data_IF_694636688642
#
_entry.id   IF_694636688642
#
_cell.length_a   1.000
_cell.length_b   1.000
_cell.length_c   1.000
_cell.angle_alpha   90.00
_cell.angle_beta   90.00
_cell.angle_gamma   90.00
#
_symmetry.space_group_name_H-M   'P 1'
#
loop_
_entity.id
_entity.type
_entity.pdbx_description
1 polymer ?
#
# COMPACT_ATOMS: atom_id res chain seq x y z
N UNK A 1 21.58 17.80 21.51
CA UNK A 1 21.03 17.37 22.53
C UNK A 1 20.22 16.46 21.66
N UNK A 2 20.33 14.79 21.55
CA UNK A 2 19.80 13.88 20.95
C UNK A 2 18.33 13.84 21.71
N UNK A 3 17.45 14.38 21.10
CA UNK A 3 15.84 13.65 21.43
C UNK A 3 15.74 11.96 21.28
N UNK A 4 16.16 11.55 22.71
CA UNK A 4 15.46 9.92 22.34
C UNK A 4 14.14 10.02 22.11
N UNK A 5 14.82 9.52 20.47
CA UNK A 5 13.33 8.63 19.99
C UNK A 5 12.59 7.43 21.26
N UNK A 6 12.13 7.65 22.49
CA UNK A 6 11.36 6.66 23.41
C UNK A 6 10.57 5.46 22.68
N UNK A 7 11.17 4.34 22.32
CA UNK A 7 10.36 3.26 22.34
C UNK A 7 9.39 3.15 23.33
N UNK A 8 8.07 3.20 22.82
CA UNK A 8 7.02 3.10 23.96
C UNK A 8 7.20 1.85 24.70
N UNK A 9 7.72 1.50 26.16
CA UNK A 9 7.44 0.25 26.61
C UNK A 9 6.40 -0.84 26.37
N UNK A 10 6.62 -1.82 25.73
CA UNK A 10 5.48 -2.66 25.39
C UNK A 10 4.42 -2.11 26.11
N UNK A 11 4.06 -2.30 27.02
CA UNK A 11 2.81 -1.91 27.94
C UNK A 11 2.43 -1.09 27.50
N UNK A 12 2.47 0.26 27.00
CA UNK A 12 2.30 1.50 26.36
C UNK A 12 1.45 1.06 25.05
N UNK A 13 2.03 0.36 24.38
CA UNK A 13 1.70 -0.81 23.09
C UNK A 13 0.16 -1.23 23.42
N UNK A 14 0.05 -2.13 24.31
CA UNK A 14 -0.90 -3.08 24.70
C UNK A 14 -2.02 -2.09 24.79
N UNK A 15 -1.99 -0.92 25.88
CA UNK A 15 -2.97 -0.46 26.60
C UNK A 15 -3.89 0.99 25.36
N UNK A 16 -3.23 0.97 24.35
CA UNK A 16 -3.71 1.34 22.91
C UNK A 16 -4.41 0.54 22.09
N UNK A 17 -4.13 -0.36 22.15
CA UNK A 17 -4.23 -1.67 21.01
C UNK A 17 -5.71 -1.97 21.51
N UNK A 18 -6.77 -1.37 20.91
CA UNK A 18 -8.18 -2.25 21.08
C UNK A 18 -8.50 -3.08 20.66
N UNK A 19 -9.78 -4.37 21.00
CA UNK A 19 -9.90 -5.08 19.83
C UNK A 19 -10.65 -4.80 18.91
N UNK A 20 -11.70 -3.67 19.09
CA UNK A 20 -12.56 -2.79 17.82
C UNK A 20 -11.46 -2.35 17.11
N UNK A 21 -10.09 -1.78 17.04
CA UNK A 21 -9.36 -1.49 16.01
C UNK A 21 -8.74 -2.83 15.42
N UNK A 22 -8.36 -3.86 16.56
CA UNK A 22 -8.08 -5.01 15.50
C UNK A 22 -8.67 -5.98 14.48
N UNK A 23 -10.04 -5.64 15.25
CA UNK A 23 -11.32 -6.15 14.62
C UNK A 23 -11.35 -5.57 13.28
N UNK A 24 -11.34 -3.94 13.21
CA UNK A 24 -11.68 -3.55 11.49
C UNK A 24 -9.97 -3.90 10.54
N UNK A 25 -9.09 -4.06 11.31
CA UNK A 25 -8.08 -3.99 10.61
C UNK A 25 -7.65 -5.62 10.37
N UNK A 26 -8.48 -6.37 10.35
CA UNK A 26 -8.37 -7.99 10.43
C UNK A 26 -9.61 -7.99 9.67
N UNK A 27 -10.59 -7.48 9.28
CA UNK A 27 -12.21 -7.55 8.70
C UNK A 27 -11.70 -6.57 7.38
N UNK A 28 -11.17 -5.22 7.22
CA UNK A 28 -10.92 -4.74 6.05
C UNK A 28 -9.51 -5.16 5.22
N UNK A 29 -8.68 -6.15 5.91
CA UNK A 29 -7.53 -7.14 5.04
C UNK A 29 -7.65 -8.31 4.83
N UNK A 30 -8.71 -9.06 5.40
CA UNK A 30 -9.21 -10.39 4.80
C UNK A 30 -10.46 -9.80 3.65
N UNK A 31 -10.89 -9.12 3.79
CA UNK A 31 -11.91 -8.56 2.56
C UNK A 31 -11.64 -7.76 1.37
N UNK A 32 -10.31 -7.14 1.39
CA UNK A 32 -9.84 -6.32 0.69
C UNK A 32 -7.92 -7.20 0.44
N UNK A 33 -7.58 -6.61 1.17
CA UNK A 33 -5.78 -7.11 0.92
C UNK A 33 -5.89 -8.48 0.54
N UNK A 34 -6.55 -9.44 1.65
CA UNK A 34 -6.15 -10.76 0.85
C UNK A 34 -6.50 -11.47 -0.45
N UNK A 35 -7.84 -10.17 -0.87
CA UNK A 35 -8.23 -11.06 -2.11
C UNK A 35 -7.60 -10.48 -3.08
N UNK A 36 -6.45 -9.59 -2.95
CA UNK A 36 -5.48 -9.38 -3.86
C UNK A 36 -4.42 -10.15 -3.97
N UNK A 37 -4.07 -10.43 -2.76
CA UNK A 37 -2.34 -11.73 -2.95
C UNK A 37 -3.40 -12.96 -3.31
N UNK A 38 -4.77 -13.56 -3.15
CA UNK A 38 -4.90 -14.50 -3.91
C UNK A 38 -5.42 -14.43 -5.06
N UNK A 39 -5.75 -13.18 -5.67
CA UNK A 39 -6.39 -13.26 -7.32
C UNK A 39 -4.64 -13.56 -7.46
N UNK A 40 -3.73 -12.69 -7.28
CA UNK A 40 -2.23 -13.03 -8.06
C UNK A 40 -2.00 -14.35 -7.99
N UNK A 41 -1.92 -15.58 -7.10
CA UNK A 41 -1.57 -16.43 -7.26
C UNK A 41 -2.69 -17.82 -7.97
N UNK A 42 -4.32 -17.19 -7.74
CA UNK A 42 -5.26 -18.39 -8.42
C UNK A 42 -5.30 -18.51 -9.76
N UNK A 43 -4.47 -18.14 -10.90
CA UNK A 43 -4.27 -18.36 -12.11
C UNK A 43 -3.71 -19.48 -12.08
N UNK A 44 -2.24 -19.76 -11.14
CA UNK A 44 -1.77 -20.76 -11.25
C UNK A 44 -1.86 -22.43 -11.65
N UNK A 45 -2.63 -22.62 -10.47
CA UNK A 45 -3.21 -24.03 -10.68
C UNK A 45 -3.63 -24.65 -11.49
N UNK A 46 -4.68 -23.36 -11.90
CA UNK A 46 -5.55 -23.91 -13.28
C UNK A 46 -5.11 -23.74 -14.70
N UNK A 47 -4.23 -23.01 -14.67
CA UNK A 47 -3.66 -22.61 -15.74
C UNK A 47 -4.22 -23.59 -17.57
N UNK A 48 -3.70 -25.12 -17.30
CA UNK A 48 -3.95 -25.74 -17.95
C UNK A 48 -4.90 -25.82 -18.39
N UNK A 49 -5.83 -25.90 -17.62
CA UNK A 49 -7.66 -25.99 -17.85
C UNK A 49 -8.36 -25.34 -18.25
N UNK A 50 -7.59 -23.59 -17.81
CA UNK A 50 -8.56 -22.74 -18.11
C UNK A 50 -7.85 -22.58 -19.97
N UNK A 51 -6.63 -23.11 -20.41
CA UNK A 51 -6.61 -23.08 -21.46
C UNK A 51 -7.07 -24.46 -22.26
N UNK A 52 -7.62 -25.84 -22.17
CA UNK A 52 -8.02 -26.63 -22.05
C UNK A 52 -9.24 -25.60 -22.75
N UNK A 53 -10.45 -25.38 -21.67
CA UNK A 53 -11.51 -24.79 -21.70
C UNK A 53 -12.06 -24.16 -22.63
N UNK A 54 -10.23 -23.22 -23.03
CA UNK A 54 -10.65 -22.07 -24.51
C UNK A 54 -10.66 -22.59 -25.61
N UNK A 55 -9.88 -23.67 -25.74
CA UNK A 55 -9.71 -24.39 -26.76
C UNK A 55 -11.25 -24.68 -27.66
N UNK A 56 -11.43 -25.87 -26.49
CA UNK A 56 -13.11 -26.19 -26.08
C UNK A 56 -13.87 -25.43 -26.63
N UNK A 57 -13.75 -24.33 -25.56
CA UNK A 57 -15.06 -23.12 -26.26
C UNK A 57 -15.17 -23.04 -27.61
N UNK A 58 -13.47 -22.87 -28.14
CA UNK A 58 -13.96 -22.19 -29.68
C UNK A 58 -13.95 -23.33 -30.40
N UNK A 59 -13.75 -24.49 -30.23
CA UNK A 59 -14.00 -25.52 -30.89
C UNK A 59 -15.18 -25.98 -31.36
N UNK A 60 -15.96 -25.58 -29.92
CA UNK A 60 -17.91 -25.70 -30.01
C UNK A 60 -18.22 -24.38 -30.91
N UNK A 61 -17.84 -23.61 -31.37
CA UNK A 61 -18.41 -22.36 -31.60
C UNK A 61 -18.03 -22.29 -33.19
N UNK A 62 -16.44 -22.27 -33.47
CA UNK A 62 -16.26 -22.64 -34.99
C UNK A 62 -15.88 -23.58 -35.68
N UNK A 63 -15.87 -24.51 -34.93
CA UNK A 63 -15.60 -26.42 -35.55
C UNK A 63 -13.99 -26.76 -35.65
N UNK A 64 -12.96 -25.22 -35.41
CA UNK A 64 -11.86 -25.67 -35.13
C UNK A 64 -11.13 -25.30 -33.90
N UNK A 65 -10.13 -26.05 -33.33
CA UNK A 65 -9.47 -25.47 -32.42
C UNK A 65 -8.30 -24.36 -32.54
N UNK A 66 -8.05 -23.99 -31.68
CA UNK A 66 -7.14 -22.98 -31.56
C UNK A 66 -5.19 -23.64 -31.62
N UNK A 67 -4.35 -22.70 -32.09
CA UNK A 67 -3.18 -23.00 -32.15
C UNK A 67 -2.74 -22.74 -30.98
N UNK A 68 -1.12 -23.17 -30.46
CA UNK A 68 -1.00 -23.26 -29.37
C UNK A 68 -0.79 -21.69 -28.76
N UNK A 69 -0.19 -21.18 -29.70
CA UNK A 69 0.48 -19.51 -29.68
C UNK A 69 -1.03 -18.52 -29.55
N UNK A 70 -1.87 -18.99 -29.99
CA UNK A 70 -3.36 -17.96 -29.91
C UNK A 70 -3.99 -18.19 -28.60
N UNK A 71 -3.64 -19.60 -27.77
CA UNK A 71 -4.21 -20.10 -26.77
C UNK A 71 -3.09 -19.46 -25.47
N UNK A 72 -1.50 -19.36 -25.75
CA UNK A 72 -0.81 -18.65 -25.04
C UNK A 72 -1.50 -17.42 -24.98
N UNK A 73 -1.87 -17.08 -25.62
CA UNK A 73 -1.92 -15.40 -25.91
C UNK A 73 -3.25 -14.73 -25.49
N UNK A 74 -4.10 -15.48 -25.45
CA UNK A 74 -5.75 -15.35 -24.66
C UNK A 74 -5.20 -15.71 -23.16
N UNK A 75 -4.55 -16.52 -22.74
CA UNK A 75 -4.52 -16.78 -21.65
C UNK A 75 -3.45 -15.97 -20.75
N UNK A 76 -2.32 -15.34 -21.38
CA UNK A 76 -1.75 -13.94 -21.07
C UNK A 76 -2.35 -13.31 -20.91
N UNK A 77 -3.28 -12.58 -21.79
CA UNK A 77 -4.42 -11.64 -21.90
C UNK A 77 -5.36 -11.92 -20.25
N UNK A 78 -5.63 -12.78 -19.80
CA UNK A 78 -6.60 -13.60 -18.63
C UNK A 78 -5.80 -12.59 -17.98
N UNK A 79 -4.27 -13.45 -17.63
CA UNK A 79 -3.62 -12.57 -16.39
C UNK A 79 -3.23 -11.45 -16.41
N UNK A 80 -2.89 -10.81 -17.29
CA UNK A 80 -2.71 -9.44 -17.42
C UNK A 80 -3.55 -8.18 -17.25
N UNK A 81 -4.87 -8.86 -17.89
CA UNK A 81 -6.43 -7.71 -17.93
C UNK A 81 -6.42 -7.38 -16.48
N UNK A 82 -6.26 -8.17 -15.12
CA UNK A 82 -6.20 -7.96 -13.77
C UNK A 82 -5.53 -6.89 -13.81
N UNK A 83 -4.05 -6.74 -14.06
CA UNK A 83 -3.37 -5.44 -13.67
C UNK A 83 -4.09 -4.03 -14.47
N UNK A 84 -4.44 -4.03 -15.61
CA UNK A 84 -4.85 -3.16 -16.24
C UNK A 84 -6.46 -2.69 -15.64
N UNK A 85 -6.98 -3.74 -14.67
CA UNK A 85 -8.43 -3.15 -13.86
C UNK A 85 -7.72 -2.45 -12.99
N UNK A 86 -6.77 -2.88 -12.32
CA UNK A 86 -5.75 -2.26 -11.20
C UNK A 86 -5.42 -1.02 -11.50
N UNK A 87 -4.60 -0.77 -12.23
CA UNK A 87 -4.79 0.53 -12.81
C UNK A 87 -5.85 1.72 -13.12
N UNK A 88 -7.05 1.09 -13.39
CA UNK A 88 -8.20 2.15 -13.61
C UNK A 88 -8.95 2.69 -12.35
N UNK A 89 -8.59 0.92 -11.52
CA UNK A 89 -8.78 0.94 -10.13
C UNK A 89 -8.43 2.05 -9.11
N UNK A 90 -7.12 2.16 -9.26
CA UNK A 90 -6.18 3.25 -8.93
C UNK A 90 -6.22 4.81 -9.19
N UNK A 91 -6.55 5.26 -10.84
CA UNK A 91 -7.10 5.80 -10.90
C UNK A 91 -8.38 6.74 -10.17
N UNK A 92 -9.40 5.98 -9.89
CA UNK A 92 -10.75 6.10 -9.37
C UNK A 92 -10.52 6.19 -8.60
N UNK A 93 -10.02 5.80 -7.64
CA UNK A 93 -10.10 5.68 -6.39
C UNK A 93 -10.06 6.73 -5.43
N UNK A 94 -9.21 8.09 -6.12
CA UNK A 94 -9.19 9.27 -5.34
C UNK A 94 -11.07 9.83 -5.59
N UNK A 95 -11.89 9.62 -6.12
CA UNK A 95 -13.14 10.21 -6.00
C UNK A 95 -14.22 9.14 -5.55
N UNK A 96 -13.94 7.87 -5.38
CA UNK A 96 -14.65 7.03 -4.92
C UNK A 96 -14.51 7.73 -3.14
N UNK A 97 -13.34 7.69 -2.83
CA UNK A 97 -12.66 7.98 -1.38
C UNK A 97 -13.69 9.41 -0.78
N UNK A 98 -13.02 10.67 -1.79
CA UNK A 98 -13.77 11.70 -1.32
C UNK A 98 -15.26 11.75 -1.13
N UNK A 99 -16.07 10.93 -2.42
CA UNK A 99 -17.89 10.75 -2.31
C UNK A 99 -18.09 10.13 -0.92
N UNK A 100 -17.48 8.76 -1.21
CA UNK A 100 -18.41 7.69 0.12
C UNK A 100 -18.01 7.41 1.11
N UNK A 101 -16.42 8.23 1.37
CA UNK A 101 -15.50 7.98 2.34
C UNK A 101 -14.74 6.59 2.37
N UNK A 102 -14.13 6.37 3.41
CA UNK A 102 -12.88 5.40 3.57
C UNK A 102 -13.82 4.01 3.69
N UNK A 103 -14.36 3.61 4.70
CA UNK A 103 -15.15 2.36 4.22
C UNK A 103 -16.16 2.10 3.63
N UNK A 104 -17.07 3.78 3.50
CA UNK A 104 -17.84 2.79 2.44
C UNK A 104 -17.38 2.96 0.85
N UNK A 105 -16.60 2.99 0.28
CA UNK A 105 -15.43 3.12 -0.69
C UNK A 105 -15.33 1.48 -0.70
N UNK A 106 -14.66 1.05 0.24
CA UNK A 106 -14.30 -0.33 0.27
C UNK A 106 -15.76 -1.20 0.93
N UNK A 107 -16.71 -0.94 1.39
CA UNK A 107 -17.97 -1.54 0.97
C UNK A 107 -18.51 -1.48 -0.20
N UNK A 108 -18.85 -0.48 -0.59
CA UNK A 108 -19.39 -1.00 -2.09
C UNK A 108 -18.55 -1.22 -3.28
N UNK A 109 -17.38 -1.10 -3.08
CA UNK A 109 -16.62 -1.58 -4.07
C UNK A 109 -16.54 -3.47 -4.08
N UNK A 110 -17.20 -3.75 -3.14
CA UNK A 110 -17.48 -4.94 -2.66
C UNK A 110 -18.07 -6.08 -3.68
N UNK A 111 -19.23 -5.17 -4.16
CA UNK A 111 -20.32 -5.67 -4.81
C UNK A 111 -19.46 -6.28 -6.38
N UNK A 112 -18.70 -5.72 -6.47
CA UNK A 112 -17.60 -5.61 -7.64
C UNK A 112 -16.85 -7.00 -7.67
N UNK A 113 -16.71 -7.52 -6.92
CA UNK A 113 -16.36 -8.53 -6.41
C UNK A 113 -17.15 -10.11 -6.69
N UNK A 114 -18.26 -9.64 -6.01
CA UNK A 114 -19.63 -10.46 -6.38
C UNK A 114 -19.81 -10.81 -7.93
N UNK A 115 -20.01 -9.87 -8.53
CA UNK A 115 -20.09 -9.67 -10.32
C UNK A 115 -19.12 -10.45 -10.58
N UNK A 116 -17.71 -10.35 -10.24
CA UNK A 116 -16.91 -11.11 -10.97
C UNK A 116 -16.51 -12.59 -10.76
N UNK A 117 -16.80 -12.73 -9.04
CA UNK A 117 -17.30 -13.95 -8.66
C UNK A 117 -18.16 -14.95 -9.72
N UNK A 118 -19.40 -14.52 -9.70
CA UNK A 118 -20.24 -15.12 -10.42
C UNK A 118 -20.34 -15.30 -11.90
N UNK A 119 -19.20 -14.28 -12.79
CA UNK A 119 -19.09 -14.42 -14.04
C UNK A 119 -18.15 -15.62 -14.11
N UNK A 120 -16.86 -15.48 -13.10
CA UNK A 120 -16.25 -16.48 -13.24
C UNK A 120 -16.44 -17.84 -12.90
N UNK A 121 -17.21 -18.35 -12.26
CA UNK A 121 -18.11 -19.03 -11.31
C UNK A 121 -18.76 -19.74 -12.52
N UNK A 122 -19.71 -18.99 -12.82
CA UNK A 122 -20.33 -19.84 -13.94
C UNK A 122 -20.47 -19.26 -15.38
N UNK A 123 -18.67 -19.48 -15.64
CA UNK A 123 -18.03 -19.35 -16.72
C UNK A 123 -18.45 -20.77 -18.03
N UNK A 124 -18.01 -21.54 -17.06
CA UNK A 124 -17.88 -22.96 -17.73
C UNK A 124 -19.10 -23.72 -18.06
N UNK A 125 -19.93 -23.32 -17.36
CA UNK A 125 -21.66 -23.33 -17.41
C UNK A 125 -22.31 -22.92 -19.03
N UNK A 126 -21.97 -21.61 -18.56
CA UNK A 126 -22.27 -20.87 -20.20
C UNK A 126 -21.38 -21.03 -21.16
N UNK A 127 -19.79 -21.36 -21.01
CA UNK A 127 -19.18 -22.33 -22.02
C UNK A 127 -18.74 -21.05 -22.95
N UNK A 128 -17.91 -19.66 -22.46
CA UNK A 128 -17.76 -18.49 -22.10
C UNK A 128 -16.37 -18.00 -21.33
N UNK A 129 -15.38 -18.41 -22.56
CA UNK A 129 -13.90 -17.41 -22.24
C UNK A 129 -14.01 -16.54 -21.61
N UNK A 130 -15.09 -15.36 -22.19
CA UNK A 130 -15.18 -14.02 -21.74
C UNK A 130 -15.55 -13.72 -20.53
N UNK A 131 -16.15 -14.57 -20.06
CA UNK A 131 -16.59 -14.03 -19.16
C UNK A 131 -15.49 -14.00 -17.79
N UNK A 132 -14.49 -15.13 -18.00
CA UNK A 132 -13.30 -15.14 -17.02
C UNK A 132 -12.68 -13.89 -17.75
N UNK A 133 -12.19 -13.26 -18.61
CA UNK A 133 -11.74 -12.20 -18.81
C UNK A 133 -11.65 -11.08 -17.91
N UNK A 134 -13.30 -11.14 -18.53
CA UNK A 134 -14.11 -9.53 -17.58
C UNK A 134 -14.08 -10.20 -15.98
N UNK A 135 -14.43 -10.83 -15.34
CA UNK A 135 -14.30 -11.44 -14.23
C UNK A 135 -13.44 -10.88 -13.67
N UNK A 136 -11.59 -10.99 -14.25
CA UNK A 136 -10.57 -10.81 -14.07
C UNK A 136 -10.32 -9.24 -13.92
N UNK A 137 -11.03 -8.64 -14.82
CA UNK A 137 -10.73 -7.18 -14.90
C UNK A 137 -11.35 -6.18 -14.05
N UNK A 138 -12.56 -7.44 -13.51
CA UNK A 138 -13.61 -6.26 -12.51
C UNK A 138 -13.15 -6.66 -11.32
N UNK A 139 -12.09 -7.79 -10.96
CA UNK A 139 -11.25 -8.22 -9.42
C UNK A 139 -10.18 -7.35 -9.96
N UNK A 140 -9.59 -7.12 -11.01
CA UNK A 140 -8.73 -5.94 -10.78
C UNK A 140 -8.57 -4.54 -10.38
N UNK A 141 -9.97 -4.25 -10.93
CA UNK A 141 -10.43 -3.05 -10.29
C UNK A 141 -10.77 -3.17 -9.02
N UNK A 142 -11.04 -3.60 -8.42
CA UNK A 142 -11.31 -4.13 -6.93
C UNK A 142 -10.40 -3.81 -6.09
N UNK A 143 -9.15 -4.59 -6.58
CA UNK A 143 -7.86 -5.11 -6.27
C UNK A 143 -6.94 -3.41 -5.56
N UNK A 144 -6.80 -2.74 -7.11
CA UNK A 144 -6.37 -1.52 -7.23
C UNK A 144 -7.22 -0.39 -6.72
N UNK A 145 -8.44 -0.08 -6.14
CA UNK A 145 -9.12 0.64 -5.43
C UNK A 145 -8.70 -0.30 -3.51
N UNK A 146 -8.63 -1.50 -3.64
CA UNK A 146 -8.65 -2.05 -1.85
C UNK A 146 -7.18 -1.33 -1.60
N UNK A 147 -6.14 -1.29 -2.18
CA UNK A 147 -4.76 -1.84 -2.10
C UNK A 147 -4.59 0.02 -2.07
N UNK A 148 -5.21 1.05 -1.77
CA UNK A 148 -5.13 2.29 -2.33
C UNK A 148 -6.04 2.90 -0.48
N UNK A 149 -7.19 2.17 -0.61
CA UNK A 149 -7.88 2.53 0.16
C UNK A 149 -7.84 1.66 2.19
N UNK A 150 -7.50 0.56 1.86
CA UNK A 150 -7.36 0.02 3.31
C UNK A 150 -6.43 0.21 4.01
N UNK A 151 -4.94 0.44 3.24
CA UNK A 151 -3.65 1.04 4.28
C UNK A 151 -4.25 2.54 4.79
N UNK A 152 -5.06 3.61 3.76
CA UNK A 152 -5.70 5.08 4.30
C UNK A 152 -6.33 5.05 4.94
N UNK A 153 -7.27 3.74 4.96
CA UNK A 153 -8.58 3.84 6.31
C UNK A 153 -8.29 3.61 7.89
N UNK A 154 -7.02 2.42 7.80
CA UNK A 154 -6.19 1.71 8.53
C UNK A 154 -5.52 2.83 9.14
N UNK A 155 -4.42 3.66 8.53
CA UNK A 155 -3.83 4.82 9.05
C UNK A 155 -4.27 6.04 9.79
N UNK A 156 -5.61 6.04 9.56
CA UNK A 156 -6.30 7.77 10.10
C UNK A 156 -6.99 7.02 10.74
N UNK A 157 -7.40 5.53 11.09
CA UNK A 157 -8.29 5.16 12.44
C UNK A 157 -7.46 4.99 13.54
N UNK A 158 -5.78 4.70 12.84
CA UNK A 158 -4.96 4.33 14.00
C UNK A 158 -4.42 5.36 14.76
N UNK A 159 -4.30 5.32 16.27
CA UNK A 159 -3.04 5.90 17.20
C UNK A 159 -2.17 6.08 16.45
N UNK A 160 -1.22 7.73 16.70
CA UNK A 160 0.38 7.71 16.13
C UNK A 160 1.13 6.56 16.39
N UNK A 161 1.48 5.90 17.45
CA UNK A 161 1.84 4.86 17.97
C UNK A 161 2.22 3.86 17.22
N UNK A 162 0.84 3.26 16.80
CA UNK A 162 0.39 2.10 15.91
C UNK A 162 -0.28 2.16 14.77
N UNK A 163 0.30 3.45 14.43
CA UNK A 163 -0.04 4.02 12.76
C UNK A 163 0.61 3.38 11.44
N UNK A 164 2.06 2.72 12.01
CA UNK A 164 2.99 1.83 11.68
C UNK A 164 2.71 0.54 11.77
N UNK A 165 2.55 -0.03 12.44
CA UNK A 165 2.02 -1.79 12.70
C UNK A 165 0.42 -1.77 11.70
N UNK A 166 -0.24 -1.10 12.24
CA UNK A 166 -1.19 -1.32 11.88
C UNK A 166 -1.28 -1.09 9.95
N UNK A 167 -0.49 0.19 9.12
CA UNK A 167 -0.03 -0.24 7.49
C UNK A 167 0.60 -1.15 7.14
N UNK A 168 0.89 -2.27 8.15
CA UNK A 168 1.43 -3.19 7.35
C UNK A 168 0.59 -4.77 7.85
N UNK A 169 -0.40 -4.05 8.60
CA UNK A 169 -1.05 -5.80 8.43
C UNK A 169 -1.63 -6.02 6.91
N UNK A 170 -2.06 -5.25 6.18
CA UNK A 170 -2.64 -5.53 4.45
C UNK A 170 -1.51 -6.44 3.94
N UNK A 171 -0.16 -5.78 4.10
CA UNK A 171 0.83 -6.89 3.65
C UNK A 171 0.70 -7.78 3.78
N UNK A 172 0.87 -8.21 5.35
CA UNK A 172 0.86 -9.70 5.56
C UNK A 172 -0.57 -10.24 5.29
N UNK A 173 -1.54 -9.41 5.16
CA UNK A 173 -2.87 -10.26 4.44
C UNK A 173 -2.81 -10.61 3.17
N UNK A 174 -1.88 -9.72 1.99
CA UNK A 174 -1.60 -10.16 0.54
C UNK A 174 -0.85 -11.42 0.77
N UNK A 175 0.54 -11.56 1.31
CA UNK A 175 1.15 -12.69 1.56
C UNK A 175 0.07 -14.02 2.04
N UNK A 176 -0.61 -13.63 3.15
CA UNK A 176 -1.83 -14.95 3.23
C UNK A 176 -2.54 -15.02 2.49
N UNK A 177 -3.32 -14.10 1.34
CA UNK A 177 -3.95 -14.40 0.05
C UNK A 177 -3.58 -15.41 -0.83
N UNK A 178 -2.15 -15.01 -1.11
CA UNK A 178 -1.35 -15.71 -2.00
C UNK A 178 -1.10 -17.44 -1.17
N UNK A 179 -0.69 -17.30 -0.69
CA UNK A 179 -0.69 -18.50 0.35
C UNK A 179 -1.76 -19.19 0.28
N UNK A 180 -3.34 -19.02 0.28
CA UNK A 180 -4.27 -19.45 0.37
C UNK A 180 -4.73 -19.70 -0.71
N UNK A 181 -4.44 -19.11 -1.93
CA UNK A 181 -4.72 -19.66 -3.54
C UNK A 181 -3.46 -20.99 -3.56
N UNK A 182 -2.42 -20.92 -3.06
CA UNK A 182 -1.88 -22.00 -3.51
C UNK A 182 -2.07 -23.06 -2.51
N UNK A 183 -2.62 -23.39 -1.77
CA UNK A 183 -3.14 -24.26 -0.56
C UNK A 183 -4.41 -24.95 -1.53
N UNK A 184 -5.27 -24.09 -1.57
CA UNK A 184 -6.82 -24.72 -2.58
C UNK A 184 -6.20 -24.75 -3.49
N UNK A 185 -5.43 -24.38 -4.46
CA UNK A 185 -4.75 -24.89 -5.60
C UNK A 185 -4.44 -26.28 -5.59
N UNK A 186 -3.95 -27.11 -4.91
CA UNK A 186 -3.55 -28.63 -4.33
C UNK A 186 -4.79 -29.24 -5.25
N UNK A 187 -3.94 -30.36 -5.63
CA UNK A 187 -4.89 -31.50 -6.65
C UNK A 187 -6.12 -32.33 -5.94
N UNK A 188 -5.64 -32.22 -4.26
CA UNK A 188 -6.34 -32.71 -3.36
C UNK A 188 -7.08 -32.05 -2.93
N UNK A 189 -7.33 -30.59 -3.36
CA UNK A 189 -8.76 -29.81 -2.91
C UNK A 189 -9.35 -29.17 -3.69
N UNK A 190 -8.92 -27.84 -4.44
CA UNK A 190 -10.21 -27.23 -5.66
C UNK A 190 -9.21 -27.47 -6.97
N UNK A 191 -7.57 -27.62 -6.93
CA UNK A 191 -6.97 -27.63 -8.23
C UNK A 191 -7.10 -29.12 -9.31
N UNK A 192 -8.47 -29.19 -8.93
CA UNK A 192 -8.98 -30.09 -10.19
C UNK A 192 -9.56 -29.64 -11.36
N UNK A 193 -9.70 -30.47 -12.47
CA UNK A 193 -10.66 -30.26 -13.45
C UNK A 193 -12.07 -29.69 -13.67
N UNK A 194 -12.63 -30.01 -12.44
CA UNK A 194 -14.16 -30.38 -12.06
C UNK A 194 -14.50 -28.93 -11.22
N UNK A 195 -13.33 -28.04 -10.40
CA UNK A 195 -13.64 -27.58 -9.61
C UNK A 195 -13.34 -25.73 -9.70
N UNK A 196 -12.08 -26.15 -10.66
CA UNK A 196 -11.33 -24.77 -11.24
C UNK A 196 -12.52 -23.14 -11.51
N UNK A 197 -13.64 -23.43 -11.47
CA UNK A 197 -14.42 -22.60 -11.69
C UNK A 197 -14.93 -21.85 -10.42
N UNK A 198 -15.18 -23.02 -9.06
CA UNK A 198 -15.44 -22.96 -7.93
C UNK A 198 -14.24 -22.27 -7.43
N UNK A 199 -12.84 -22.58 -7.79
CA UNK A 199 -11.62 -22.16 -7.15
C UNK A 199 -11.23 -20.56 -7.51
N UNK A 200 -11.85 -19.99 -9.04
CA UNK A 200 -11.99 -18.59 -8.83
C UNK A 200 -12.79 -17.67 -8.70
N UNK A 201 -14.21 -18.51 -7.85
CA UNK A 201 -15.00 -17.80 -7.41
C UNK A 201 -15.08 -17.95 -5.33
N UNK A 202 -13.82 -18.55 -4.99
CA UNK A 202 -13.85 -18.80 -3.45
C UNK A 202 -13.91 -17.20 -2.99
N UNK A 203 -13.53 -16.18 -3.85
CA UNK A 203 -12.88 -14.80 -3.26
C UNK A 203 -14.02 -14.24 -2.57
N UNK A 204 -15.68 -14.60 -3.20
CA UNK A 204 -16.73 -14.28 -2.75
C UNK A 204 -16.76 -14.98 -1.11
N UNK A 205 -15.81 -15.47 -0.74
CA UNK A 205 -16.28 -15.88 0.59
C UNK A 205 -15.69 -14.78 1.38
N UNK A 206 -14.45 -14.43 2.41
CA UNK A 206 -14.10 -13.36 2.78
C UNK A 206 -14.97 -11.82 2.28
N UNK A 207 -15.23 -11.88 1.04
CA UNK A 207 -15.60 -10.85 1.01
C UNK A 207 -17.09 -10.41 1.18
N UNK A 208 -17.74 -11.49 1.37
CA UNK A 208 -19.37 -11.96 2.29
C UNK A 208 -19.17 -11.77 3.69
N UNK A 209 -17.98 -12.28 4.38
CA UNK A 209 -18.13 -11.76 5.68
C UNK A 209 -17.47 -10.26 5.49
N UNK A 210 -16.93 -9.77 5.42
CA UNK A 210 -16.78 -8.20 4.69
C UNK A 210 -17.64 -7.25 4.68
N UNK A 211 -18.67 -7.12 3.84
CA UNK A 211 -19.98 -7.16 4.15
C UNK A 211 -20.53 -6.70 4.80
N UNK A 212 -21.13 -7.91 5.19
CA UNK A 212 -21.93 -8.32 6.37
C UNK A 212 -21.35 -7.79 8.02
N UNK A 213 -19.95 -7.46 8.02
CA UNK A 213 -19.77 -7.06 9.05
C UNK A 213 -19.13 -5.50 9.47
N UNK A 214 -18.31 -5.01 8.23
CA UNK A 214 -17.83 -3.74 7.84
C UNK A 214 -18.81 -2.24 8.36
N UNK A 215 -20.17 -2.38 7.89
CA UNK A 215 -20.64 -1.82 7.89
C UNK A 215 -21.31 -1.21 9.32
N UNK A 216 -20.94 -2.09 10.16
CA UNK A 216 -20.98 -1.79 11.41
C UNK A 216 -19.92 -1.18 12.50
N UNK A 217 -19.52 -0.93 11.47
CA UNK A 217 -17.82 -0.16 12.50
C UNK A 217 -18.09 1.23 11.75
N UNK A 218 -17.35 2.61 12.47
CA UNK A 218 -17.55 3.09 12.25
C UNK A 218 -16.96 3.79 10.88
N UNK A 219 -17.03 5.42 10.06
CA UNK A 219 -16.37 5.97 9.37
C UNK A 219 -15.11 6.44 9.85
N UNK A 220 -13.93 6.75 8.96
CA UNK A 220 -12.65 7.77 9.05
C UNK A 220 -12.81 8.56 10.30
N UNK A 221 -12.54 8.96 11.50
CA UNK A 221 -12.49 10.07 11.75
C UNK A 221 -12.23 11.30 11.46
N UNK A 222 -11.20 11.15 10.67
CA UNK A 222 -10.52 11.93 9.77
C UNK A 222 -11.37 12.90 9.04
N UNK A 223 -11.57 11.52 7.96
CA UNK A 223 -12.91 12.09 6.84
C UNK A 223 -14.11 12.36 7.11
N UNK A 224 -14.56 12.59 8.45
CA UNK A 224 -15.66 12.98 9.27
C UNK A 224 -15.59 14.20 9.20
N UNK A 225 -14.04 14.45 10.41
CA UNK A 225 -13.99 15.99 10.51
C UNK A 225 -13.68 17.14 9.23
N UNK A 226 -12.55 16.47 8.47
CA UNK A 226 -12.13 17.61 7.21
C UNK A 226 -12.51 17.40 6.74
N UNK A 227 -13.75 16.25 5.91
CA UNK A 227 -14.14 16.40 4.10
C UNK A 227 -16.13 16.52 4.90
N UNK A 228 -16.88 16.13 5.87
CA UNK A 228 -17.68 15.69 6.40
C UNK A 228 -18.42 17.06 7.31
N UNK A 229 -17.21 17.75 7.80
CA UNK A 229 -17.91 18.54 8.96
C UNK A 229 -18.18 18.28 9.90
N UNK A 230 -18.43 16.74 10.35
CA UNK A 230 -19.17 16.61 11.07
C UNK A 230 -18.19 16.34 12.57
N UNK A 231 -18.51 17.07 13.21
CA UNK A 231 -17.95 17.08 14.80
C UNK A 231 -18.12 15.46 15.75
N UNK A 232 -19.70 15.57 15.81
CA UNK A 232 -20.51 15.00 16.60
C UNK A 232 -20.23 13.19 15.93
N UNK A 233 -20.13 12.98 14.85
CA UNK A 233 -19.87 11.71 14.20
C UNK A 233 -18.23 11.39 14.31
N UNK A 234 -17.33 12.15 14.14
CA UNK A 234 -16.07 12.21 15.03
C UNK A 234 -16.03 11.93 16.18
N UNK A 235 -16.06 12.23 17.05
CA UNK A 235 -16.47 12.25 18.51
C UNK A 235 -17.24 10.65 18.35
N UNK A 236 -17.64 10.29 18.06
CA UNK A 236 -18.55 9.25 18.15
C UNK A 236 -17.48 8.01 17.46
N UNK A 237 -16.97 8.06 16.48
CA UNK A 237 -16.20 6.97 15.87
C UNK A 237 -14.68 7.01 16.61
N UNK A 238 -14.39 8.00 17.01
CA UNK A 238 -12.84 7.98 17.75
C UNK A 238 -13.40 7.28 19.84
N UNK A 239 -14.39 7.82 19.79
CA UNK A 239 -14.65 7.03 21.38
C UNK A 239 -15.03 5.63 21.16
N UNK A 240 -15.11 5.28 19.80
CA UNK A 240 -15.28 3.27 19.40
C UNK A 240 -13.77 3.06 19.31
N UNK A 241 -12.51 4.18 18.66
CA UNK A 241 -11.95 3.04 18.34
C UNK A 241 -10.52 3.59 19.60
N UNK A 242 -10.86 4.71 20.68
CA UNK A 242 -10.19 4.98 21.68
C UNK A 242 -10.90 4.46 22.83
N UNK A 243 -10.57 3.26 23.44
CA UNK A 243 -10.95 3.04 24.36
C UNK A 243 -11.25 3.56 25.54
N UNK A 244 -10.75 4.73 26.02
CA UNK A 244 -10.11 5.38 26.98
C UNK A 244 -9.33 6.60 27.40
N UNK A 245 -8.97 7.22 25.93
CA UNK A 245 -7.62 7.62 25.82
C UNK A 245 -8.57 9.49 25.66
N UNK A 246 -7.68 10.20 26.11
CA UNK A 246 -7.66 12.12 25.57
C UNK A 246 -8.14 11.92 24.45
N UNK A 247 -9.62 12.06 24.24
CA UNK A 247 -10.16 12.23 22.53
C UNK A 247 -10.28 13.78 22.13
N UNK A 248 -9.75 14.65 23.36
CA UNK A 248 -10.28 16.10 23.26
C UNK A 248 -8.37 16.34 22.04
N UNK A 249 -7.09 15.95 22.95
CA UNK A 249 -6.21 16.69 22.24
C UNK A 249 -6.40 16.13 20.18
N UNK A 250 -6.58 14.90 20.05
CA UNK A 250 -6.45 14.33 18.87
C UNK A 250 -7.72 15.34 17.76
N UNK A 251 -9.28 15.88 18.60
CA UNK A 251 -9.82 16.38 17.72
C UNK A 251 -8.67 18.11 17.89
N UNK A 252 -8.41 18.20 18.45
CA UNK A 252 -7.46 19.46 18.14
C UNK A 252 -6.80 19.56 17.47
N UNK A 253 -6.01 18.78 17.35
CA UNK A 253 -4.96 18.22 16.05
C UNK A 253 -5.39 18.39 14.82
N UNK A 254 -6.51 17.30 14.95
CA UNK A 254 -7.63 17.28 13.50
C UNK A 254 -8.11 18.48 13.08
N UNK A 255 -8.76 19.24 13.87
CA UNK A 255 -9.13 20.70 13.68
C UNK A 255 -8.12 21.60 13.33
N UNK A 256 -7.02 21.70 13.94
CA UNK A 256 -5.63 22.57 13.06
C UNK A 256 -5.41 22.42 11.93
N UNK A 257 -5.25 20.77 11.73
CA UNK A 257 -5.14 20.15 10.11
C UNK A 257 -6.17 20.45 9.17
N UNK A 258 -7.41 20.67 9.93
CA UNK A 258 -8.29 21.19 9.06
C UNK A 258 -7.97 22.64 8.24
N UNK A 259 -8.08 23.39 9.84
CA UNK A 259 -7.60 24.94 8.97
C UNK A 259 -6.48 25.13 8.15
N UNK A 260 -5.32 24.39 8.41
CA UNK A 260 -4.47 24.15 7.77
C UNK A 260 -4.35 23.69 6.54
N UNK A 261 -5.52 22.69 5.80
CA UNK A 261 -6.10 22.41 4.36
C UNK A 261 -6.91 23.32 4.03
N UNK A 262 -7.87 23.98 4.95
CA UNK A 262 -8.67 25.09 3.95
C UNK A 262 -7.76 26.42 3.17
N UNK A 263 -7.12 26.60 4.41
CA UNK A 263 -6.24 27.83 3.45
C UNK A 263 -5.49 27.10 2.27
N UNK A 264 -4.49 25.99 1.88
CA UNK A 264 -4.58 25.34 0.47
C UNK A 264 -5.33 25.32 -0.94
N UNK A 265 -5.27 26.13 -1.15
CA UNK A 265 -6.16 25.28 -2.81
C UNK A 265 -5.92 23.93 -2.88
N UNK A 266 -6.61 23.27 -3.84
CA UNK A 266 -6.54 21.84 -4.11
C UNK A 266 -5.57 21.66 -4.92
N UNK A 267 -4.03 20.98 -4.18
CA UNK A 267 -3.04 20.47 -5.03
C UNK A 267 -3.26 19.67 -6.60
N UNK A 268 -3.95 20.11 -7.53
CA UNK A 268 -3.43 19.23 -8.69
C UNK A 268 -2.08 17.86 -8.85
N UNK A 269 -2.39 16.86 -9.15
CA UNK A 269 -1.09 16.16 -9.02
C UNK A 269 0.01 16.63 -9.51
N UNK A 270 -0.13 17.68 -10.45
CA UNK A 270 0.80 18.48 -11.67
C UNK A 270 1.13 19.38 -10.58
N UNK A 271 0.84 20.09 -9.87
CA UNK A 271 1.58 21.70 -9.10
C UNK A 271 2.28 20.37 -7.75
N UNK A 272 2.13 19.41 -7.57
CA UNK A 272 2.95 18.36 -6.27
C UNK A 272 4.03 18.51 -7.37
N UNK A 273 4.41 18.44 -8.44
CA UNK A 273 5.55 18.14 -9.17
C UNK A 273 6.44 19.42 -9.40
N UNK A 274 5.54 20.20 -9.12
CA UNK A 274 6.27 21.93 -8.83
C UNK A 274 6.97 22.43 -7.79
N UNK A 275 6.44 21.75 -6.87
CA UNK A 275 6.49 22.16 -5.21
C UNK A 275 7.81 21.81 -5.34
N UNK A 276 8.77 22.56 -4.79
CA UNK A 276 10.07 22.31 -4.15
C UNK A 276 10.36 21.42 -2.99
N UNK A 277 9.42 21.44 -2.00
CA UNK A 277 9.27 21.02 -0.99
C UNK A 277 9.03 19.32 -1.03
N UNK A 278 8.37 19.09 -2.32
CA UNK A 278 7.84 18.06 -1.76
C UNK A 278 7.93 16.39 -2.93
N UNK A 279 8.57 17.51 -4.31
CA UNK A 279 8.88 16.76 -5.40
C UNK A 279 10.03 15.75 -5.57
N UNK A 280 10.99 15.80 -4.50
CA UNK A 280 12.06 15.05 -4.16
C UNK A 280 11.58 13.86 -3.66
N UNK A 281 10.81 13.78 -2.56
CA UNK A 281 10.18 13.11 -1.89
C UNK A 281 8.93 12.03 -3.02
N UNK A 282 8.18 12.59 -3.64
CA UNK A 282 7.42 11.32 -4.21
C UNK A 282 8.09 11.24 -5.53
N UNK A 283 8.81 12.06 -6.18
CA UNK A 283 9.90 11.32 -7.22
C UNK A 283 10.64 9.75 -6.69
N UNK A 284 11.06 9.87 -5.32
CA UNK A 284 11.72 8.86 -4.80
C UNK A 284 10.83 7.59 -4.72
N UNK A 285 10.08 8.01 -4.34
CA UNK A 285 8.58 7.05 -3.92
C UNK A 285 8.41 6.64 -5.16
N UNK A 286 8.26 7.05 -6.52
CA UNK A 286 7.75 6.47 -7.80
C UNK A 286 9.31 5.52 -8.19
N UNK A 287 10.14 6.07 -8.07
CA UNK A 287 11.36 5.27 -8.51
C UNK A 287 11.19 4.49 -7.45
N UNK A 288 11.21 3.87 -6.63
CA UNK A 288 11.02 2.82 -5.92
C UNK A 288 10.04 2.00 -6.24
N UNK A 289 8.79 2.13 -6.75
CA UNK A 289 7.66 1.60 -7.17
C UNK A 289 8.01 0.91 -8.58
N UNK A 290 8.43 1.92 -9.27
CA UNK A 290 8.82 1.15 -10.99
C UNK A 290 9.98 0.29 -10.67
N UNK A 291 10.96 0.55 -9.47
CA UNK A 291 11.70 -0.06 -9.79
C UNK A 291 11.24 -1.69 -8.88
N UNK A 292 10.40 -1.74 -7.95
CA UNK A 292 9.51 -2.60 -7.96
C UNK A 292 8.99 -3.29 -8.27
N UNK A 293 8.30 -2.51 -9.60
CA UNK A 293 7.83 -3.43 -10.94
C UNK A 293 8.54 -4.55 -11.67
N UNK A 294 9.63 -3.31 -12.25
CA UNK A 294 10.45 -4.01 -13.28
C UNK A 294 11.45 -5.02 -12.39
N UNK A 295 11.47 -5.53 -11.29
CA UNK A 295 12.18 -6.20 -10.85
C UNK A 295 11.66 -7.84 -11.50
N UNK A 296 10.09 -7.73 -11.78
CA UNK A 296 9.58 -9.26 -12.30
C UNK A 296 9.13 -9.79 -11.10
N UNK A 297 8.56 -9.26 -10.12
CA UNK A 297 7.85 -9.96 -8.58
C UNK A 297 6.66 -10.50 -9.48
N UNK A 298 5.46 -9.84 -10.02
CA UNK A 298 4.42 -9.93 -10.52
C UNK A 298 4.60 -11.02 -11.68
N UNK A 299 5.41 -11.32 -12.41
CA UNK A 299 5.49 -12.29 -13.48
C UNK A 299 6.00 -13.81 -12.17
N UNK A 300 6.79 -13.88 -11.51
CA UNK A 300 7.08 -14.93 -10.65
C UNK A 300 5.63 -15.21 -9.98
N UNK A 301 5.03 -13.97 -9.15
CA UNK A 301 3.65 -15.18 -8.67
C UNK A 301 2.22 -15.51 -9.60
N UNK A 302 2.87 -14.66 -10.90
CA UNK A 302 1.51 -15.04 -11.66
C UNK A 302 2.25 -16.36 -12.81
N UNK A 303 3.48 -17.00 -12.55
CA UNK A 303 4.15 -17.69 -13.84
C UNK A 303 5.11 -18.83 -12.53
N UNK A 304 4.87 -18.90 -11.65
CA UNK A 304 5.72 -19.99 -10.20
C UNK A 304 5.35 -21.06 -10.92
N UNK A 305 4.77 -21.77 -11.46
CA UNK A 305 4.33 -23.25 -11.84
C UNK A 305 5.18 -23.58 -13.18
N UNK A 306 4.93 -22.39 -13.95
CA UNK A 306 5.93 -22.36 -15.31
C UNK A 306 7.00 -22.49 -14.99
N UNK A 307 7.67 -21.72 -14.13
CA UNK A 307 9.30 -21.51 -13.87
C UNK A 307 9.45 -22.82 -12.95
N UNK A 308 8.98 -23.36 -12.63
CA UNK A 308 8.96 -24.72 -11.50
C UNK A 308 9.53 -25.73 -12.71
N UNK A 309 8.42 -25.88 -13.31
CA UNK A 309 8.19 -26.69 -14.39
C UNK A 309 9.74 -26.42 -15.58
N UNK A 310 10.13 -25.24 -16.06
CA UNK A 310 11.14 -24.75 -16.57
C UNK A 310 12.65 -25.09 -15.47
N UNK A 311 12.28 -25.39 -14.78
CA UNK A 311 13.96 -25.31 -13.54
C UNK A 311 13.65 -27.01 -13.49
N UNK A 312 13.11 -27.90 -14.46
CA UNK A 312 12.94 -29.11 -14.07
C UNK A 312 12.62 -29.84 -13.25
N UNK A 313 11.48 -29.27 -12.03
CA UNK A 313 11.05 -30.09 -10.90
C UNK A 313 9.81 -30.76 -11.48
N UNK A 314 9.41 -31.98 -11.10
CA UNK A 314 9.21 -33.16 -11.33
C UNK A 314 7.77 -32.40 -11.33
N UNK A 315 6.28 -32.31 -12.13
CA UNK A 315 5.20 -32.07 -12.10
C UNK A 315 4.02 -32.25 -11.24
N UNK A 316 4.30 -33.42 -10.53
CA UNK A 316 3.64 -33.99 -9.41
C UNK A 316 4.25 -32.89 -7.92
N UNK A 317 5.54 -32.43 -7.70
CA UNK A 317 6.22 -31.53 -6.56
C UNK A 317 5.64 -30.10 -7.15
N UNK A 318 5.66 -30.23 -8.42
CA UNK A 318 5.50 -28.30 -8.21
C UNK A 318 4.42 -27.72 -7.44
N UNK A 319 3.20 -28.15 -7.15
CA UNK A 319 2.30 -27.33 -6.12
C UNK A 319 2.66 -27.28 -5.41
N UNK A 320 3.45 -28.18 -4.36
CA UNK A 320 3.56 -28.20 -3.02
C UNK A 320 5.44 -27.53 -2.91
N UNK A 321 6.11 -27.34 -3.92
CA UNK A 321 7.14 -26.33 -4.12
C UNK A 321 6.73 -24.90 -3.80
N UNK A 322 5.45 -24.76 -4.84
CA UNK A 322 4.72 -23.14 -4.94
C UNK A 322 4.50 -22.97 -3.94
N UNK A 323 3.32 -24.12 -2.69
CA UNK A 323 2.58 -23.22 -1.85
C UNK A 323 3.63 -23.40 -0.50
N UNK A 324 5.34 -23.77 -0.54
CA UNK A 324 6.17 -23.78 0.00
C UNK A 324 6.42 -22.28 0.06
N UNK A 325 6.67 -21.64 -1.24
CA UNK A 325 6.89 -20.48 -1.56
C UNK A 325 6.26 -19.02 -0.85
N UNK A 326 4.67 -19.75 -0.52
CA UNK A 326 3.92 -18.72 0.31
C UNK A 326 4.34 -18.96 1.64
N UNK A 327 4.72 -20.00 2.00
CA UNK A 327 5.03 -20.19 3.60
C UNK A 327 6.06 -19.02 4.14
N UNK A 328 6.85 -19.11 2.67
CA UNK A 328 8.39 -18.14 2.92
C UNK A 328 8.04 -16.99 2.91
N UNK A 329 6.95 -16.31 2.15
CA UNK A 329 6.76 -15.04 1.92
C UNK A 329 5.67 -14.26 3.44
N UNK A 330 4.90 -15.23 3.93
CA UNK A 330 4.43 -15.00 4.96
C UNK A 330 5.58 -14.73 5.95
N UNK A 331 6.49 -15.64 6.37
CA UNK A 331 7.68 -15.73 7.42
C UNK A 331 8.35 -14.03 7.24
N UNK A 332 8.98 -14.16 5.51
CA UNK A 332 9.53 -12.84 5.36
C UNK A 332 8.86 -11.72 5.62
N UNK A 333 7.76 -11.64 5.16
CA UNK A 333 6.86 -10.35 5.41
C UNK A 333 6.66 -10.22 7.28
N UNK A 334 6.89 -11.10 7.95
CA UNK A 334 6.87 -10.75 9.39
C UNK A 334 8.38 -10.62 9.93
N UNK A 335 9.28 -11.38 9.19
CA UNK A 335 10.46 -10.65 9.34
C UNK A 335 11.11 -9.58 9.25
N UNK A 336 10.60 -8.79 7.83
CA UNK A 336 10.66 -7.34 7.27
C UNK A 336 9.72 -6.58 8.46
N UNK A 337 8.74 -6.73 8.83
CA UNK A 337 8.27 -5.55 9.76
C UNK A 337 9.31 -5.80 10.91
N UNK A 338 9.87 -6.72 11.79
CA UNK A 338 10.31 -6.45 13.20
C UNK A 338 11.43 -6.15 12.42
N UNK A 339 12.06 -6.17 11.75
CA UNK A 339 13.57 -5.75 11.30
C UNK A 339 13.56 -3.83 10.73
N UNK A 340 12.37 -3.72 10.50
CA UNK A 340 12.03 -2.47 9.79
C UNK A 340 12.59 -1.22 10.80
N UNK A 341 12.24 -1.77 12.48
CA UNK A 341 12.16 -0.99 13.58
C UNK A 341 13.66 -0.84 13.96
N UNK A 342 14.45 -1.28 13.75
CA UNK A 342 16.28 -2.15 14.23
C UNK A 342 16.82 -1.62 13.29
N UNK A 343 17.12 -1.90 11.63
CA UNK A 343 17.78 -1.66 10.79
C UNK A 343 17.44 -0.62 10.39
N UNK A 344 16.22 0.13 10.44
CA UNK A 344 15.92 1.38 9.30
C UNK A 344 15.41 0.58 8.03
N UNK A 345 14.68 1.69 7.19
CA UNK A 345 13.95 1.66 5.97
C UNK A 345 15.21 1.60 5.18
N UNK A 346 16.30 2.79 4.97
CA UNK A 346 17.08 2.52 3.68
C UNK A 346 18.13 1.34 3.73
N UNK A 347 18.42 0.91 4.62
CA UNK A 347 19.33 -0.25 4.46
C UNK A 347 17.86 -1.73 3.79
N UNK A 348 16.95 -2.33 4.62
CA UNK A 348 16.17 -3.02 3.91
C UNK A 348 15.88 -3.04 2.40
N UNK A 349 15.57 -1.94 1.72
CA UNK A 349 15.66 -1.66 0.85
C UNK A 349 16.73 -1.77 0.11
N UNK A 350 17.77 -1.13 0.45
CA UNK A 350 18.84 -1.92 -0.78
C UNK A 350 19.40 -3.15 -0.55
N UNK A 351 19.31 -3.79 0.28
CA UNK A 351 19.29 -5.00 1.00
C UNK A 351 18.43 -5.99 0.03
N UNK A 352 17.10 -5.69 0.27
CA UNK A 352 15.81 -6.30 -0.69
C UNK A 352 16.10 -6.27 -2.29
N UNK A 353 16.85 -4.96 -2.62
CA UNK A 353 16.94 -5.08 -4.20
C UNK A 353 17.75 -5.47 -4.47
N UNK A 354 19.54 -5.83 -3.69
CA UNK A 354 20.60 -6.17 -3.88
C UNK A 354 20.16 -7.90 -3.94
N UNK A 355 19.33 -8.60 -2.80
CA UNK A 355 19.13 -10.21 -3.17
C UNK A 355 18.54 -10.40 -4.06
N UNK A 356 17.39 -9.41 -4.33
CA UNK A 356 16.78 -9.89 -5.69
C UNK A 356 17.46 -10.12 -6.84
N UNK A 357 18.37 -9.12 -6.97
CA UNK A 357 19.26 -8.85 -8.38
C UNK A 357 20.12 -10.22 -8.12
N UNK A 358 20.40 -10.30 -6.52
CA UNK A 358 21.88 -11.71 -7.26
C UNK A 358 20.34 -12.59 -7.63
N UNK A 359 19.99 -13.15 -6.74
CA UNK A 359 18.66 -14.23 -7.30
C UNK A 359 18.14 -14.20 -8.92
N UNK A 360 18.18 -13.28 -9.47
CA UNK A 360 17.32 -13.25 -10.55
C UNK A 360 18.86 -13.82 -11.97
N UNK A 361 20.41 -13.06 -11.45
CA UNK A 361 21.14 -13.64 -12.07
C UNK A 361 21.45 -15.52 -11.71
N UNK A 362 21.18 -16.05 -10.51
CA UNK A 362 21.28 -17.12 -10.35
C UNK A 362 20.44 -17.95 -10.64
N UNK A 363 19.14 -17.52 -10.87
CA UNK A 363 18.15 -18.15 -11.78
C UNK A 363 18.69 -18.02 -13.39
N UNK A 364 19.19 -17.21 -14.02
CA UNK A 364 19.63 -17.25 -15.39
C UNK A 364 20.43 -18.25 -15.70
N UNK A 365 22.11 -18.19 -14.52
CA UNK A 365 22.79 -19.32 -14.40
C UNK A 365 22.37 -20.55 -14.46
N UNK A 366 20.89 -20.82 -13.36
CA UNK A 366 20.80 -21.89 -13.13
C UNK A 366 19.77 -22.96 -14.61
N UNK A 367 19.17 -21.83 -15.15
CA UNK A 367 18.31 -22.10 -16.66
C UNK A 367 19.37 -22.36 -17.72
N UNK A 368 20.51 -22.43 -17.61
CA UNK A 368 21.46 -21.90 -18.41
C UNK A 368 22.52 -23.60 -18.20
N UNK A 369 22.74 -23.25 -17.21
CA UNK A 369 23.02 -24.88 -16.59
C UNK A 369 22.54 -26.31 -16.12
N UNK A 370 21.10 -26.07 -16.11
CA UNK A 370 20.96 -27.51 -15.81
C UNK A 370 20.75 -28.06 -16.94
N UNK A 371 21.12 -28.28 -18.01
CA UNK A 371 21.00 -29.27 -18.72
C UNK A 371 22.72 -29.72 -18.81
N UNK A 372 23.43 -30.12 -17.95
CA UNK A 372 24.68 -30.17 -17.93
C UNK A 372 24.77 -30.66 -16.16
N UNK A 373 24.00 -30.35 -15.37
CA UNK A 373 24.18 -30.15 -13.66
C UNK A 373 22.57 -30.18 -13.56
N UNK A 374 22.29 -31.65 -12.84
CA UNK A 374 20.65 -31.89 -12.27
C UNK A 374 20.90 -31.32 -11.00
N UNK A 375 21.70 -30.45 -10.13
CA UNK A 375 21.70 -29.53 -9.25
C UNK A 375 21.09 -28.67 -9.54
N UNK A 376 21.34 -28.27 -10.76
CA UNK A 376 21.17 -26.71 -10.54
C UNK A 376 19.66 -26.45 -10.90
N UNK A 377 18.48 -26.85 -10.87
CA UNK A 377 17.00 -27.61 -10.56
C UNK A 377 16.53 -26.62 -9.21
N UNK A 378 17.51 -26.95 -8.07
CA UNK A 378 17.54 -26.92 -6.69
C UNK A 378 18.05 -25.22 -6.60
N UNK A 379 18.83 -24.83 -7.09
CA UNK A 379 19.17 -23.73 -7.52
C UNK A 379 18.59 -22.66 -7.56
N UNK A 380 17.50 -22.83 -8.84
CA UNK A 380 17.09 -22.48 -9.24
C UNK A 380 15.44 -22.27 -8.39
N UNK A 381 15.07 -23.14 -8.03
CA UNK A 381 13.91 -22.86 -6.66
C UNK A 381 14.53 -21.89 -5.72
N UNK A 382 15.73 -22.27 -5.10
CA UNK A 382 15.59 -21.24 -3.86
C UNK A 382 16.46 -20.08 -4.57
N UNK A 383 17.01 -19.74 -5.74
CA UNK A 383 17.13 -17.93 -6.10
C UNK A 383 15.57 -17.85 -6.11
N UNK A 384 14.29 -18.51 -6.40
CA UNK A 384 13.07 -17.97 -6.65
C UNK A 384 12.64 -16.91 -5.46
N UNK A 385 12.91 -18.39 -4.65
CA UNK A 385 12.37 -18.09 -2.73
C UNK A 385 13.32 -16.79 -2.51
N UNK A 386 14.74 -16.79 -3.27
CA UNK A 386 15.40 -15.83 -2.31
C UNK A 386 15.00 -14.27 -2.68
N UNK A 387 14.03 -14.29 -4.34
CA UNK A 387 13.46 -13.23 -4.50
C UNK A 387 12.22 -12.86 -3.66
N UNK A 388 12.00 -13.82 -3.75
CA UNK A 388 9.90 -13.57 -2.88
C UNK A 388 10.81 -13.42 -1.63
N UNK A 389 11.59 -13.63 -0.41
CA UNK A 389 12.13 -13.53 0.30
C UNK A 389 12.45 -11.96 0.38
N UNK A 390 13.51 -11.57 -0.57
CA UNK A 390 14.03 -10.12 -0.80
C UNK A 390 13.30 -9.00 -0.50
N UNK A 391 12.10 -9.39 -1.58
CA UNK A 391 10.65 -8.59 -1.94
C UNK A 391 10.07 -8.24 -0.85
N UNK A 392 9.50 -9.04 0.03
CA UNK A 392 8.74 -9.10 1.40
C UNK A 392 9.28 -8.27 2.16
N UNK A 393 11.15 -8.80 2.29
CA UNK A 393 11.48 -8.31 3.87
C UNK A 393 12.09 -6.47 3.56
N UNK A 394 12.28 -6.39 2.14
CA UNK A 394 13.00 -4.67 1.92
C UNK A 394 11.52 -4.28 1.48
N UNK A 395 11.48 -4.09 0.02
CA UNK A 395 10.60 -3.38 -0.91
C UNK A 395 9.16 -3.24 -0.61
N UNK A 396 8.81 -4.04 -0.25
CA UNK A 396 7.24 -4.16 0.10
C UNK A 396 6.48 -3.59 1.68
N UNK A 397 7.45 -4.03 2.67
CA UNK A 397 7.47 -3.13 4.20
C UNK A 397 7.72 -2.16 3.98
N UNK A 398 8.94 -1.40 3.13
CA UNK A 398 9.17 -0.16 2.95
C UNK A 398 8.81 0.60 2.15
N UNK A 399 7.77 0.25 1.10
CA UNK A 399 6.77 1.02 0.03
C UNK A 399 5.72 1.60 0.78
N UNK A 400 4.97 0.45 1.62
CA UNK A 400 3.60 0.91 2.73
C UNK A 400 4.25 1.73 3.35
N UNK A 401 5.07 1.82 3.84
CA UNK A 401 5.54 2.80 5.26
C UNK A 401 5.80 4.36 4.54
N UNK A 402 6.26 4.22 3.59
CA UNK A 402 6.82 5.11 2.43
C UNK A 402 5.65 6.44 2.33
N UNK A 403 4.49 5.86 1.80
CA UNK A 403 3.13 6.35 1.37
C UNK A 403 2.79 6.74 2.53
N UNK A 404 2.71 6.14 4.14
CA UNK A 404 2.07 6.52 5.30
C UNK A 404 2.76 8.06 5.62
N UNK A 405 4.48 8.02 5.20
CA UNK A 405 5.24 8.53 5.39
C UNK A 405 5.26 9.70 5.24
N UNK A 406 4.71 10.33 3.78
CA UNK A 406 4.75 11.07 3.00
C UNK A 406 2.97 12.23 3.01
N UNK A 407 2.38 11.36 3.64
CA UNK A 407 1.17 12.32 3.99
C UNK A 407 1.68 12.58 4.92
N UNK A 408 2.20 12.33 6.22
CA UNK A 408 2.78 12.91 7.60
C UNK A 408 3.60 13.85 6.64
N UNK A 409 4.60 13.98 6.50
CA UNK A 409 5.14 14.81 5.71
C UNK A 409 4.59 16.43 4.91
N UNK A 410 3.46 15.70 3.88
CA UNK A 410 2.98 17.29 3.73
C UNK A 410 1.80 17.87 4.36
N UNK A 411 1.24 17.35 5.51
CA UNK A 411 0.51 17.62 6.53
C UNK A 411 1.17 18.72 7.19
N UNK A 412 2.86 17.98 7.46
CA UNK A 412 3.87 19.19 8.58
C UNK A 412 4.07 19.70 7.76
N UNK A 413 4.75 20.34 6.60
CA UNK A 413 5.13 21.04 5.59
C UNK A 413 3.65 22.31 5.49
N UNK A 414 2.96 21.67 5.36
CA UNK A 414 1.65 22.86 5.37
C UNK A 414 1.51 23.58 6.62
N UNK A 415 1.68 22.70 7.62
CA UNK A 415 1.79 23.12 8.85
C UNK A 415 3.35 24.74 8.91
N UNK A 416 4.17 24.52 8.62
CA UNK A 416 5.38 24.98 8.87
C UNK A 416 5.00 26.26 8.19
N UNK A 417 4.37 26.06 6.64
CA UNK A 417 4.25 27.46 5.62
C UNK A 417 2.91 28.09 6.52
N UNK A 418 2.29 27.92 6.80
CA UNK A 418 1.33 28.66 7.82
C UNK A 418 1.79 29.62 8.58
N UNK A 419 2.58 28.62 9.41
CA UNK A 419 3.49 29.75 10.81
C UNK A 419 4.51 30.72 9.93
N UNK A 420 5.11 30.76 8.90
CA UNK A 420 5.75 31.55 8.25
C UNK A 420 5.22 32.79 7.73
N UNK A 421 3.82 32.14 6.83
CA UNK A 421 2.91 33.28 6.41
C UNK A 421 2.33 34.47 7.38
N UNK A 422 1.98 33.58 8.85
CA UNK A 422 0.71 34.32 9.53
C UNK A 422 2.17 35.38 10.10
N UNK A 423 3.41 34.50 10.16
CA UNK A 423 4.84 35.95 10.94
C UNK A 423 4.90 37.09 10.09
N UNK A 424 5.09 36.59 8.64
CA UNK A 424 5.08 37.67 7.76
C UNK A 424 3.99 38.34 7.38
N UNK A 425 2.61 38.30 7.86
CA UNK A 425 1.79 39.12 7.98
C UNK A 425 1.10 39.98 9.33
N UNK A 426 1.59 39.38 10.43
CA UNK A 426 2.03 40.17 11.59
C UNK A 426 3.28 40.91 11.66
N UNK A 427 3.90 40.66 10.69
CA UNK A 427 5.23 41.78 10.76
C UNK A 427 5.03 43.43 9.77
N UNK A 428 3.87 43.10 8.46
CA UNK A 428 3.12 43.86 7.83
C UNK A 428 2.03 44.66 8.49
N UNK A 429 1.48 44.41 9.53
CA UNK A 429 0.78 44.19 9.90
C UNK A 429 0.85 45.36 10.81
N UNK A 430 2.22 45.18 11.90
CA UNK A 430 2.94 46.45 12.80
C UNK A 430 4.24 47.53 11.89
N UNK A 431 4.29 47.34 10.62
CA UNK A 431 5.01 48.40 9.60
C UNK A 431 4.07 49.69 9.81
N UNK A 432 2.57 49.64 9.26
CA UNK A 432 1.85 50.95 8.84
C UNK A 432 1.66 51.67 10.11
N UNK A 433 2.15 52.10 10.92
CA UNK A 433 1.65 53.76 11.46
C UNK A 433 1.96 54.91 10.94
N UNK A 434 0.83 55.59 10.42
CA UNK A 434 0.92 56.80 9.48
C UNK A 434 2.10 57.65 10.74
N UNK A 435 2.89 58.43 10.01
CA UNK A 435 3.38 59.48 10.56
C UNK A 435 2.79 60.71 11.03
N UNK A 436 2.37 61.01 11.83
CA UNK A 436 1.40 62.31 12.48
C UNK A 436 2.76 63.46 12.96
N UNK A 437 2.64 64.50 11.80
CA UNK A 437 3.53 65.66 12.29
C UNK A 437 3.18 66.39 13.48
N UNK A 438 4.03 66.30 14.67
CA UNK A 438 3.66 67.29 15.69
C UNK A 438 4.87 68.13 15.46
N UNK A 439 4.62 69.60 15.06
CA UNK A 439 6.16 70.29 15.87
C UNK A 439 6.13 70.53 17.13
N UNK A 440 7.23 71.34 17.43
CA UNK A 440 7.45 72.57 19.09
C UNK A 440 8.20 71.55 20.11
N UNK A 441 9.46 71.98 20.35
CA UNK A 441 9.39 72.62 22.04
C UNK A 441 10.64 71.87 22.37
N UNK A 442 11.89 73.08 22.30
CA UNK A 442 13.02 72.81 23.19
C UNK A 442 13.42 72.58 24.19
N UNK A 443 14.49 72.10 24.37
CA UNK A 443 15.72 72.19 25.12
C UNK A 443 16.32 71.34 26.68
N UNK A 444 17.31 70.93 26.65
CA UNK A 444 18.20 71.29 27.61
C UNK A 444 18.60 69.86 28.42
N UNK A 445 20.13 68.74 28.17
CA UNK A 445 20.71 68.52 29.10
C UNK A 445 20.90 67.40 29.20
N UNK A 446 22.08 66.76 29.45
CA UNK A 446 23.12 66.34 29.92
C UNK A 446 22.90 64.49 30.45
N UNK A 447 24.12 63.85 29.82
CA UNK A 447 24.53 62.91 30.78
C UNK A 447 24.44 61.45 30.76
N UNK A 448 25.86 60.72 30.27
CA UNK A 448 26.27 59.95 30.15
C UNK A 448 26.10 58.66 29.73
N UNK A 449 26.87 58.59 28.94
CA UNK A 449 27.04 56.87 28.22
C UNK A 449 27.49 56.10 29.30
N UNK A 450 27.88 54.99 28.98
CA UNK A 450 28.41 54.11 28.28
C UNK A 450 28.45 52.58 27.90
N UNK A 451 28.22 52.02 26.47
CA UNK A 451 29.03 50.91 25.87
C UNK A 451 28.41 49.72 26.16
N UNK A 452 28.15 49.19 25.24
CA UNK A 452 28.22 47.48 25.09
C UNK A 452 28.00 46.62 23.69
N UNK A 453 28.56 46.48 22.96
CA UNK A 453 28.44 46.21 21.44
C UNK A 453 27.38 45.32 20.77
N UNK A 454 27.04 45.87 19.73
CA UNK A 454 26.19 45.02 19.10
C UNK A 454 26.30 43.71 18.17
N UNK A 455 26.28 42.76 18.41
CA UNK A 455 26.22 41.85 17.72
C UNK A 455 25.32 41.86 16.16
N UNK A 456 26.06 41.17 15.32
CA UNK A 456 25.49 41.38 14.16
C UNK A 456 24.73 40.35 13.63
N UNK A 457 23.59 40.38 12.88
CA UNK A 457 22.39 39.36 12.12
C UNK A 457 22.74 38.26 11.26
N UNK A 458 24.74 38.38 11.38
CA UNK A 458 25.35 37.47 9.82
C UNK A 458 25.42 35.89 10.90
N UNK A 459 25.20 36.00 12.29
CA UNK A 459 25.70 34.55 12.49
C UNK A 459 24.69 33.20 13.11
N UNK A 460 23.43 33.63 13.05
CA UNK A 460 22.02 32.87 12.62
C UNK A 460 21.44 32.55 11.51
N UNK A 461 22.48 32.87 10.17
CA UNK A 461 21.51 31.83 9.03
C UNK A 461 22.67 30.67 8.64
N UNK A 462 23.63 30.58 9.61
CA UNK A 462 24.73 29.52 9.23
C UNK A 462 24.46 28.13 10.14
N UNK A 463 23.40 28.50 11.01
CA UNK A 463 23.42 27.65 11.79
C UNK A 463 21.72 26.28 11.46
N UNK A 464 20.98 26.41 10.54
CA UNK A 464 19.89 26.26 9.90
C UNK A 464 20.29 24.83 8.95
N UNK A 465 21.26 25.27 8.32
CA UNK A 465 21.26 23.96 7.29
C UNK A 465 21.91 22.74 7.41
N UNK A 466 22.67 22.59 8.71
CA UNK A 466 22.47 21.61 8.69
C UNK A 466 22.23 20.30 9.53
N UNK A 467 21.22 20.70 9.97
CA UNK A 467 20.22 19.60 10.75
C UNK A 467 19.06 19.30 9.46
N UNK A 468 19.16 19.26 8.49
CA UNK A 468 17.65 19.00 7.61
C UNK A 468 18.14 17.65 6.71
N UNK A 469 19.40 17.21 6.88
CA UNK A 469 20.33 15.55 6.20
C UNK A 469 20.29 14.97 6.73
N UNK A 470 19.95 14.51 7.87
CA UNK A 470 20.14 13.60 8.83
C UNK A 470 18.94 12.29 9.39
N UNK A 471 18.13 12.52 8.72
CA UNK A 471 16.92 11.99 9.29
C UNK A 471 15.68 11.61 8.06
N UNK A 472 15.96 10.59 7.27
CA UNK A 472 15.10 9.74 6.37
C UNK A 472 15.57 8.64 6.28
#
# INVERSE_FOLDING_TARGET
>A
MAEEVLIPSSGKITSQLTGSLLAVAFLTSLGSSMLYGYNLAVVNSPAVYIKDFYNQSVVNRNGTGLSEETLTLMYSLTVSVFAIGGLLGSVIVGILVTRFGRKGTVVNTTVLVFIASLLMGFSRICGSPEMIIVGRFITGIHSGISLSVVPMYLGEIAPKNLRGFLGLVPSIFIGTGVFTAQILGLHELLGKEEHWPLFLSVVAVPTFIQLMLLPWFPESPRYLLIEKHNVHATITALKWYRAKCDIQAEIEEMQEEQRSLSSVETLSVWKLFQDDTVRWQVLSVMVINIGMQLSGIDAIWFYTNDIFEDAGIPAPEIPYTTAGTGIIEIIAGLVGCFSIEKLGRRPLMIGGFTMMGICCGGITVSLILQAHIPFMRYVGVTCVVGIIAGFCIGPDVCGVLQLLGIRHHMSVCGRLRLRGDTRDQEQDLHGDKPNVHQERGSSIDAGSDPRGPAKTKEDERLRWDGACFTGV
#
